data_IF_740016619336
#
_entry.id   IF_740016619336
#
_cell.length_a   1.000
_cell.length_b   1.000
_cell.length_c   1.000
_cell.angle_alpha   90.00
_cell.angle_beta   90.00
_cell.angle_gamma   90.00
#
_symmetry.space_group_name_H-M   'P 1'
#
loop_
_entity.id
_entity.type
_entity.pdbx_description
1 polymer ?
#
# COMPACT_ATOMS: atom_id res chain seq x y z
N UNK A 1 7.35 26.97 13.10
CA UNK A 1 7.98 27.22 11.84
C UNK A 1 7.55 26.63 10.81
N UNK A 2 7.62 28.31 9.36
CA UNK A 2 6.82 27.82 8.23
C UNK A 2 7.80 26.59 7.60
N UNK A 3 8.03 25.30 7.32
CA UNK A 3 8.82 24.73 6.87
C UNK A 3 8.48 24.77 5.51
N UNK A 4 9.27 24.90 4.94
CA UNK A 4 9.24 25.10 3.26
C UNK A 4 8.89 23.91 2.31
N UNK A 5 8.02 23.44 0.97
CA UNK A 5 8.47 22.71 0.67
C UNK A 5 9.20 22.18 -0.16
N UNK A 6 10.01 23.47 -0.79
CA UNK A 6 11.67 23.28 -1.81
C UNK A 6 12.21 24.33 -1.18
N UNK A 7 13.59 24.59 -1.70
CA UNK A 7 14.38 25.46 -1.95
C UNK A 7 14.58 25.63 -3.50
N UNK A 8 15.02 27.07 -3.39
CA UNK A 8 15.59 26.92 -4.89
C UNK A 8 17.16 27.11 -4.59
N UNK A 9 17.54 26.27 -5.46
CA UNK A 9 19.47 26.03 -6.32
C UNK A 9 19.73 25.94 -7.35
N UNK A 10 20.09 27.24 -8.43
CA UNK A 10 21.25 26.95 -9.53
C UNK A 10 20.03 26.76 -10.06
N UNK A 11 18.69 27.21 -10.41
CA UNK A 11 17.33 26.98 -10.77
C UNK A 11 16.65 25.82 -10.90
N UNK A 12 16.75 24.48 -9.59
CA UNK A 12 17.01 23.56 -9.18
C UNK A 12 15.93 24.17 -7.81
N UNK A 13 14.53 23.11 -8.14
CA UNK A 13 13.75 23.31 -7.05
C UNK A 13 14.46 21.90 -6.36
N UNK A 14 15.13 22.10 -4.74
CA UNK A 14 15.70 21.01 -4.02
C UNK A 14 14.72 20.61 -2.45
N UNK A 15 14.23 19.50 -2.23
CA UNK A 15 13.58 19.23 -1.28
C UNK A 15 14.28 19.10 -0.04
N UNK A 16 13.78 19.46 0.76
CA UNK A 16 14.41 19.51 2.65
C UNK A 16 14.46 18.06 2.60
N UNK A 17 15.22 17.57 3.54
CA UNK A 17 15.23 15.89 3.92
C UNK A 17 14.37 15.39 4.70
N UNK A 18 13.49 17.23 5.74
CA UNK A 18 11.97 16.51 5.83
C UNK A 18 10.94 16.10 5.02
N UNK A 19 11.09 16.56 4.02
CA UNK A 19 10.01 16.64 2.97
C UNK A 19 10.19 15.35 2.03
N UNK A 20 11.69 15.22 1.97
CA UNK A 20 11.73 13.45 0.93
C UNK A 20 13.05 12.97 1.23
N UNK A 21 13.46 11.73 1.10
CA UNK A 21 15.22 11.07 1.11
C UNK A 21 15.67 11.43 0.03
N UNK A 22 15.15 11.53 -1.32
CA UNK A 22 15.64 11.99 -2.16
C UNK A 22 15.49 13.49 -2.82
N UNK A 23 16.64 14.68 -2.19
CA UNK A 23 16.41 16.30 -2.13
C UNK A 23 16.79 16.54 -3.69
N UNK A 24 17.13 15.66 -4.53
CA UNK A 24 16.75 15.54 -5.98
C UNK A 24 16.15 14.96 -6.75
N UNK A 25 14.89 14.68 -5.96
CA UNK A 25 13.28 13.83 -6.45
C UNK A 25 13.05 14.58 -7.26
N UNK A 26 12.94 16.24 -7.93
CA UNK A 26 12.11 16.52 -9.47
C UNK A 26 13.04 16.66 -10.23
N UNK A 27 14.36 16.19 -10.23
CA UNK A 27 15.27 15.98 -11.14
C UNK A 27 15.92 14.48 -11.81
N UNK A 28 15.48 13.72 -11.30
CA UNK A 28 15.14 12.65 -11.60
C UNK A 28 13.75 11.99 -12.78
N UNK A 29 14.20 11.33 -13.19
CA UNK A 29 12.88 10.44 -13.57
C UNK A 29 12.50 9.38 -13.51
N UNK A 30 11.31 8.93 -13.52
CA UNK A 30 10.65 7.91 -12.65
C UNK A 30 11.34 6.60 -12.26
N UNK A 31 11.70 5.92 -13.29
CA UNK A 31 12.71 4.62 -13.88
C UNK A 31 13.71 5.16 -12.86
N UNK A 32 14.68 5.86 -12.38
CA UNK A 32 15.86 6.48 -11.22
C UNK A 32 14.74 6.57 -10.42
N UNK A 33 14.25 6.86 -9.86
CA UNK A 33 13.33 6.79 -8.73
C UNK A 33 12.32 5.55 -8.31
N UNK A 34 12.06 4.27 -9.28
CA UNK A 34 11.72 3.41 -8.52
C UNK A 34 12.91 2.43 -8.39
N UNK A 35 14.23 2.70 -8.97
CA UNK A 35 15.30 2.23 -9.00
C UNK A 35 15.82 2.25 -7.80
N UNK A 36 15.58 3.32 -6.94
CA UNK A 36 16.05 4.10 -6.07
C UNK A 36 15.82 3.13 -5.07
N UNK A 37 14.38 3.19 -4.99
CA UNK A 37 13.79 2.48 -4.07
C UNK A 37 13.99 1.01 -4.09
N UNK A 38 14.34 0.59 -5.09
CA UNK A 38 14.88 -0.78 -5.10
C UNK A 38 15.73 -1.39 -4.38
N UNK A 39 16.98 -0.03 -4.72
CA UNK A 39 18.19 -1.17 -4.31
C UNK A 39 17.91 -0.41 -2.70
N UNK A 40 17.75 0.73 -2.09
CA UNK A 40 17.30 1.32 -0.78
C UNK A 40 16.42 -0.02 0.06
N UNK A 41 15.29 -0.49 -0.29
CA UNK A 41 14.96 -0.99 0.58
C UNK A 41 15.27 -2.39 0.38
N UNK A 42 16.14 -3.00 -0.52
CA UNK A 42 16.88 -4.10 -0.56
C UNK A 42 17.93 -3.92 0.39
N UNK A 43 18.65 -3.31 0.51
CA UNK A 43 19.66 -2.81 1.79
C UNK A 43 19.34 -2.86 3.07
N UNK A 44 17.89 -1.91 3.31
CA UNK A 44 17.29 -1.52 4.41
C UNK A 44 16.95 -3.70 5.11
N UNK A 45 16.76 -4.09 4.33
CA UNK A 45 16.07 -5.51 4.83
C UNK A 45 17.68 -6.20 4.73
N UNK A 46 18.78 -6.03 3.69
CA UNK A 46 19.46 -7.49 4.33
C UNK A 46 20.17 -6.82 6.00
N UNK A 47 20.33 -5.41 5.65
CA UNK A 47 20.75 -5.22 7.39
C UNK A 47 20.08 -5.46 8.41
N UNK A 48 18.44 -5.42 7.84
CA UNK A 48 17.99 -5.94 9.56
C UNK A 48 17.92 -7.27 9.29
N UNK A 49 17.90 -8.20 8.27
CA UNK A 49 17.94 -9.95 8.32
C UNK A 49 18.96 -10.17 8.65
N UNK A 50 20.08 -9.11 8.64
CA UNK A 50 21.38 -9.92 9.50
C UNK A 50 21.06 -9.45 10.97
N UNK A 51 20.47 -8.51 11.94
CA UNK A 51 20.63 -8.13 12.99
C UNK A 51 19.33 -9.04 13.21
N UNK A 52 17.95 -9.38 12.81
CA UNK A 52 17.15 -10.24 13.46
C UNK A 52 17.71 -11.91 13.32
N UNK A 53 18.48 -12.42 12.70
CA UNK A 53 19.01 -13.67 12.66
C UNK A 53 20.45 -13.46 13.07
N UNK A 54 21.09 -12.84 13.90
CA UNK A 54 22.28 -12.76 14.66
C UNK A 54 22.16 -13.31 16.13
N UNK A 55 23.28 -13.98 16.46
CA UNK A 55 23.47 -15.11 17.57
C UNK A 55 22.61 -14.11 19.12
N UNK A 56 22.99 -12.90 18.89
CA UNK A 56 22.60 -12.17 19.86
C UNK A 56 20.73 -12.24 19.85
N UNK A 57 20.32 -11.83 18.76
CA UNK A 57 19.07 -11.67 19.04
C UNK A 57 17.89 -12.58 19.59
N UNK A 58 17.53 -12.64 21.47
CA UNK A 58 17.12 -13.74 21.95
C UNK A 58 15.38 -14.04 21.67
N UNK A 59 15.00 -12.72 20.82
CA UNK A 59 13.50 -13.42 20.53
C UNK A 59 13.30 -14.36 19.45
N UNK A 60 13.84 -14.49 18.70
CA UNK A 60 13.66 -15.35 17.54
C UNK A 60 13.87 -16.77 18.38
N UNK A 61 14.96 -17.08 19.35
CA UNK A 61 15.48 -18.16 20.21
C UNK A 61 14.15 -17.96 21.06
N UNK A 62 13.82 -16.93 22.29
CA UNK A 62 12.72 -17.14 23.30
C UNK A 62 11.57 -18.01 22.46
N UNK A 63 11.33 -17.43 21.04
CA UNK A 63 9.97 -17.48 20.60
C UNK A 63 10.17 -18.92 19.80
N UNK A 64 11.14 -19.82 19.71
CA UNK A 64 11.37 -20.60 19.31
C UNK A 64 10.98 -20.81 17.44
N UNK A 65 10.82 -19.34 16.77
CA UNK A 65 10.88 -18.95 15.64
C UNK A 65 11.68 -19.19 14.62
N UNK A 66 13.32 -19.61 15.16
CA UNK A 66 14.70 -19.60 14.88
C UNK A 66 14.50 -20.61 13.71
N UNK A 67 14.09 -21.96 14.08
CA UNK A 67 13.86 -23.24 13.00
C UNK A 67 12.95 -22.85 12.08
N UNK A 68 12.02 -21.75 11.86
CA UNK A 68 11.75 -21.53 10.57
C UNK A 68 12.43 -20.48 9.97
N UNK A 69 13.07 -19.56 10.33
CA UNK A 69 13.73 -18.20 10.12
C UNK A 69 14.74 -18.83 9.65
N UNK A 70 15.97 -18.79 8.59
CA UNK A 70 17.37 -17.75 8.38
C UNK A 70 17.61 -16.95 7.75
N UNK A 71 19.08 -16.59 7.63
CA UNK A 71 19.43 -14.88 7.35
C UNK A 71 19.00 -15.67 5.83
N UNK A 72 19.66 -16.97 5.16
CA UNK A 72 19.37 -17.06 3.71
C UNK A 72 18.10 -16.91 3.13
N UNK A 73 17.16 -18.18 3.96
CA UNK A 73 15.52 -17.77 3.39
C UNK A 73 15.03 -16.96 3.86
N UNK A 74 15.01 -15.85 4.68
CA UNK A 74 14.74 -14.69 4.84
C UNK A 74 15.02 -13.89 3.45
N UNK A 75 16.04 -13.97 3.13
CA UNK A 75 16.97 -12.60 2.52
C UNK A 75 16.53 -13.06 0.73
N UNK A 76 16.12 -15.07 0.52
CA UNK A 76 15.86 -15.62 -0.68
C UNK A 76 14.42 -14.97 -1.29
N UNK A 77 13.46 -15.54 -0.09
CA UNK A 77 12.09 -15.23 -0.12
C UNK A 77 11.49 -13.58 -0.51
N UNK A 78 12.82 -12.97 0.11
CA UNK A 78 12.76 -11.17 0.39
C UNK A 78 12.86 -10.56 -1.32
N UNK A 79 14.13 -11.27 -1.77
CA UNK A 79 14.40 -11.20 -3.26
C UNK A 79 13.77 -11.55 -4.27
N UNK A 80 12.89 -12.47 -4.20
CA UNK A 80 11.76 -13.06 -5.14
C UNK A 80 10.73 -12.28 -4.99
N UNK A 81 9.99 -11.93 -3.43
CA UNK A 81 8.86 -11.19 -3.56
C UNK A 81 9.32 -10.25 -4.02
N UNK A 82 10.15 -9.33 -3.78
CA UNK A 82 10.58 -8.10 -3.66
C UNK A 82 10.51 -7.46 -5.44
N UNK A 83 11.60 -8.13 -5.89
CA UNK A 83 11.45 -7.75 -7.08
C UNK A 83 10.37 -8.26 -8.10
N UNK A 84 9.50 -9.45 -7.82
CA UNK A 84 8.24 -9.67 -8.60
C UNK A 84 7.26 -8.49 -8.20
N UNK A 85 7.00 -7.23 -7.07
CA UNK A 85 6.25 -6.26 -6.56
C UNK A 85 6.88 -5.72 -7.47
N UNK A 86 8.34 -5.03 -7.40
CA UNK A 86 8.83 -3.63 -7.50
C UNK A 86 8.94 -3.58 -9.12
N UNK A 87 8.77 -4.59 -9.77
CA UNK A 87 8.67 -4.64 -11.49
C UNK A 87 7.61 -4.66 -12.21
N UNK A 88 6.34 -5.03 -11.12
CA UNK A 88 5.10 -5.39 -12.05
C UNK A 88 4.68 -3.40 -12.47
N UNK A 89 4.14 -3.65 -13.88
CA UNK A 89 4.01 -2.30 -14.93
C UNK A 89 3.28 -1.47 -14.06
N UNK A 90 2.76 -1.94 -13.29
CA UNK A 90 1.42 -1.55 -11.95
C UNK A 90 2.14 0.08 -11.76
N UNK A 91 3.58 0.60 -11.56
CA UNK A 91 4.30 1.23 -11.00
C UNK A 91 4.39 2.29 -12.07
N UNK A 92 4.57 2.41 -13.40
CA UNK A 92 4.83 2.78 -14.63
C UNK A 92 3.65 3.03 -15.41
N UNK A 93 2.64 2.72 -14.74
CA UNK A 93 1.16 3.07 -15.08
C UNK A 93 1.49 4.76 -15.14
N UNK A 94 0.17 5.11 -16.44
CA UNK A 94 0.78 6.00 -17.08
C UNK A 94 0.32 7.60 -16.04
N UNK A 95 -0.95 7.29 -15.45
CA UNK A 95 -1.30 7.81 -14.07
C UNK A 95 0.05 8.68 -13.33
N UNK A 96 0.63 7.83 -12.87
CA UNK A 96 1.92 8.38 -11.99
C UNK A 96 2.80 8.95 -12.86
N UNK A 97 3.00 8.54 -14.23
CA UNK A 97 4.27 9.39 -14.98
C UNK A 97 3.11 11.04 -15.14
N UNK A 98 2.29 10.96 -15.84
CA UNK A 98 1.25 11.84 -15.89
C UNK A 98 1.19 13.08 -14.48
N UNK A 99 0.99 12.47 -13.43
CA UNK A 99 1.25 13.35 -11.69
C UNK A 99 2.17 13.66 -11.66
N UNK A 100 3.63 12.74 -12.00
CA UNK A 100 5.08 12.82 -11.09
C UNK A 100 5.56 14.41 -12.13
N UNK A 101 5.05 14.45 -13.73
CA UNK A 101 5.27 15.81 -14.06
C UNK A 101 4.46 16.99 -14.21
N UNK A 102 3.15 16.91 -13.05
CA UNK A 102 2.32 17.88 -12.83
C UNK A 102 1.31 18.17 -14.48
N UNK A 103 1.70 16.94 -15.05
CA UNK A 103 0.25 17.15 -15.90
C UNK A 103 -0.81 16.99 -15.94
N UNK A 104 -1.54 18.12 -14.95
CA UNK A 104 -2.97 18.24 -14.61
C UNK A 104 -3.17 19.56 -14.61
N UNK A 105 -3.89 19.78 -14.48
CA UNK A 105 -4.96 21.34 -13.66
C UNK A 105 -5.42 21.10 -12.05
N UNK A 106 -6.39 22.13 -11.45
CA UNK A 106 -6.50 22.39 -10.44
C UNK A 106 -7.71 21.37 -9.93
N UNK A 107 -8.45 21.28 -10.68
CA UNK A 107 -9.93 20.58 -10.57
C UNK A 107 -9.49 19.20 -10.92
N UNK A 108 -8.52 18.61 -11.90
CA UNK A 108 -8.26 17.33 -11.53
C UNK A 108 -7.35 16.83 -10.72
N UNK A 109 -6.89 17.70 -10.03
CA UNK A 109 -6.20 17.36 -8.81
C UNK A 109 -6.97 17.60 -7.56
N UNK A 110 -8.06 18.27 -7.86
CA UNK A 110 -9.24 17.97 -6.75
C UNK A 110 -9.69 16.41 -6.86
N UNK A 111 -10.32 16.43 -8.17
CA UNK A 111 -11.30 15.29 -8.59
C UNK A 111 -10.19 14.05 -7.99
N UNK A 112 -8.31 14.09 -8.33
CA UNK A 112 -7.86 12.98 -7.91
C UNK A 112 -7.97 12.81 -6.46
N UNK A 113 -7.81 13.68 -5.50
CA UNK A 113 -7.72 13.94 -4.10
C UNK A 113 -8.97 13.11 -3.52
N UNK A 114 -10.21 13.62 -4.32
CA UNK A 114 -12.04 12.95 -3.94
C UNK A 114 -11.59 11.78 -4.22
N UNK A 115 -11.20 11.24 -5.28
CA UNK A 115 -11.83 9.61 -5.78
C UNK A 115 -10.44 8.62 -5.09
N UNK A 116 -9.50 9.26 -5.13
CA UNK A 116 -8.19 8.21 -4.43
C UNK A 116 -8.23 8.26 -2.46
N UNK A 117 -8.84 9.25 -2.05
CA UNK A 117 -9.40 9.39 -0.71
C UNK A 117 -10.28 7.98 -0.27
N UNK A 118 -11.39 7.41 -1.43
CA UNK A 118 -12.16 6.18 -0.80
C UNK A 118 -11.17 4.57 -1.23
N UNK A 119 -10.02 4.95 -1.67
CA UNK A 119 -8.84 4.53 -1.45
C UNK A 119 -8.25 4.18 -0.16
N UNK A 120 -8.19 5.46 0.50
CA UNK A 120 -6.95 6.04 2.23
C UNK A 120 -8.27 5.35 2.93
N UNK A 121 -9.89 5.44 2.83
CA UNK A 121 -10.83 5.13 3.66
C UNK A 121 -11.14 3.54 3.60
N UNK A 122 -10.15 2.85 2.82
CA UNK A 122 -10.37 1.36 3.00
C UNK A 122 -9.03 0.13 2.97
N UNK A 123 -7.68 1.27 3.25
CA UNK A 123 -6.56 0.65 3.20
C UNK A 123 -6.65 -0.35 4.70
N UNK A 124 -6.39 0.45 6.07
CA UNK A 124 -6.25 -0.34 7.60
C UNK A 124 -7.74 -0.97 7.72
N UNK A 125 -8.99 -1.35 7.11
CA UNK A 125 -10.06 -2.34 7.42
C UNK A 125 -9.32 -3.87 6.74
N UNK A 126 -8.35 -3.69 5.83
CA UNK A 126 -7.91 -5.02 4.84
C UNK A 126 -6.83 -5.23 5.91
N UNK A 127 -6.18 -4.62 6.90
CA UNK A 127 -5.43 -5.04 8.06
C UNK A 127 -6.06 -5.72 8.83
N UNK A 128 -7.31 -5.05 9.23
CA UNK A 128 -8.00 -5.47 10.47
C UNK A 128 -8.69 -6.72 9.93
N UNK A 129 -9.46 -6.74 8.96
CA UNK A 129 -9.63 -8.73 8.43
C UNK A 129 -8.51 -9.70 8.34
N UNK A 130 -7.11 -8.85 8.24
CA UNK A 130 -6.00 -10.17 8.05
C UNK A 130 -5.48 -10.55 9.60
N UNK A 131 -5.82 -9.68 10.98
CA UNK A 131 -5.66 -10.05 12.02
C UNK A 131 -6.53 -11.28 12.38
N UNK A 132 -7.83 -10.80 12.17
CA UNK A 132 -8.80 -11.69 12.34
C UNK A 132 -8.38 -13.34 11.98
N UNK A 133 -7.93 -13.61 10.92
CA UNK A 133 -7.67 -14.72 10.31
C UNK A 133 -6.22 -15.43 11.52
N UNK A 134 -5.91 -14.60 11.73
CA UNK A 134 -4.61 -15.34 12.95
C UNK A 134 -5.09 -15.74 14.60
N UNK A 135 -5.62 -17.16 14.79
CA UNK A 135 -6.15 -17.26 16.21
C UNK A 135 -5.88 -18.65 16.28
N UNK A 136 -5.94 -18.78 17.98
CA UNK A 136 -5.98 -20.01 18.64
C UNK A 136 -6.70 -21.56 17.90
N UNK A 137 -7.89 -20.71 17.56
CA UNK A 137 -9.18 -22.03 16.73
C UNK A 137 -8.35 -22.39 15.22
N UNK A 138 -7.48 -21.92 14.57
CA UNK A 138 -6.81 -22.07 13.30
C UNK A 138 -6.19 -23.61 13.24
N UNK A 139 -6.05 -23.83 12.15
CA UNK A 139 -5.12 -25.15 11.32
C UNK A 139 -3.92 -24.87 12.51
N UNK A 140 -3.55 -26.45 12.82
CA UNK A 140 -2.06 -25.91 13.14
C UNK A 140 -0.64 -26.32 12.20
N UNK A 141 -0.44 -25.64 11.30
CA UNK A 141 0.11 -25.84 10.37
C UNK A 141 1.85 -25.21 10.97
N UNK A 142 1.76 -24.68 12.21
CA UNK A 142 3.15 -24.71 12.86
C UNK A 142 3.06 -25.89 14.44
N UNK A 143 2.76 -26.90 13.88
CA UNK A 143 2.44 -27.90 15.14
C UNK A 143 2.11 -27.35 16.66
N UNK A 144 2.38 -27.04 17.51
CA UNK A 144 2.46 -26.75 18.98
C UNK A 144 2.81 -25.05 18.98
N UNK A 145 3.74 -24.68 17.91
CA UNK A 145 3.74 -23.17 17.89
C UNK A 145 2.92 -22.80 17.22
N UNK A 146 1.77 -22.76 16.83
CA UNK A 146 1.01 -22.22 16.21
C UNK A 146 0.34 -21.27 16.70
N UNK A 147 0.05 -21.52 17.81
CA UNK A 147 -0.34 -20.39 18.93
C UNK A 147 0.44 -19.43 19.15
N UNK A 148 1.64 -19.32 19.04
CA UNK A 148 2.88 -18.21 19.37
C UNK A 148 3.16 -17.26 17.86
N UNK A 149 2.99 -18.20 16.98
CA UNK A 149 3.07 -17.61 15.30
C UNK A 149 2.23 -16.93 15.19
N UNK A 150 0.61 -17.38 15.18
CA UNK A 150 -0.61 -16.46 14.96
C UNK A 150 -0.30 -15.02 15.97
N UNK A 151 0.26 -14.99 17.74
CA UNK A 151 -0.07 -14.56 18.35
C UNK A 151 0.99 -13.07 17.86
N UNK A 152 2.72 -13.82 17.38
CA UNK A 152 3.20 -13.21 16.82
C UNK A 152 3.02 -12.34 15.31
N UNK A 153 2.28 -12.74 14.38
CA UNK A 153 1.58 -12.45 13.60
C UNK A 153 0.39 -10.92 14.11
N UNK A 154 -0.16 -11.47 15.17
CA UNK A 154 -1.08 -10.52 15.26
C UNK A 154 -0.46 -8.97 15.69
N UNK A 155 0.49 -8.98 16.67
CA UNK A 155 1.07 -8.12 17.00
C UNK A 155 1.96 -7.33 15.85
N UNK A 156 2.67 -7.72 14.86
CA UNK A 156 2.94 -7.15 13.76
C UNK A 156 1.63 -6.65 12.77
N UNK A 157 0.83 -6.77 12.86
CA UNK A 157 -0.24 -6.24 12.23
C UNK A 157 -1.14 -5.34 12.67
N UNK A 158 -1.16 -5.41 14.32
CA UNK A 158 -1.10 -4.51 15.45
C UNK A 158 -0.90 -3.02 15.14
N UNK A 159 0.37 -3.47 14.96
CA UNK A 159 1.24 -1.84 14.59
C UNK A 159 0.70 -1.10 13.68
N UNK A 160 0.61 -1.89 12.53
CA UNK A 160 0.12 -1.36 11.28
C UNK A 160 -1.41 -0.92 11.78
N UNK A 161 -1.84 -1.25 11.89
CA UNK A 161 -3.66 -0.74 12.42
C UNK A 161 -3.31 0.77 13.29
N UNK A 162 -2.00 0.30 14.39
CA UNK A 162 -2.07 1.36 15.28
C UNK A 162 -1.65 2.77 15.03
N UNK A 163 -0.43 2.22 13.33
CA UNK A 163 -0.13 3.36 12.20
C UNK A 163 -1.16 3.98 12.34
N UNK A 164 -2.35 3.57 11.25
CA UNK A 164 -3.17 3.77 10.03
C UNK A 164 -4.61 4.60 11.47
N UNK A 165 -4.29 4.56 12.70
CA UNK A 165 -5.22 4.87 13.30
C UNK A 165 -5.00 6.37 14.22
N UNK A 166 -3.47 6.53 14.11
CA UNK A 166 -2.86 7.03 14.40
C UNK A 166 -2.60 7.17 16.15
N UNK A 167 -2.97 5.70 16.18
CA UNK A 167 -2.59 5.26 17.67
C UNK A 167 -1.47 5.01 18.58
N UNK A 168 -0.55 6.03 19.36
CA UNK A 168 0.33 5.61 19.62
C UNK A 168 0.67 4.39 20.78
N UNK A 169 1.71 4.15 20.99
CA UNK A 169 2.23 3.09 22.15
C UNK A 169 2.10 3.93 23.34
N UNK A 170 1.73 4.56 24.34
CA UNK A 170 1.76 5.20 25.13
C UNK A 170 2.37 4.30 26.35
N UNK A 171 2.82 4.60 27.57
CA UNK A 171 3.54 3.88 28.51
C UNK A 171 1.67 3.47 29.12
N UNK A 172 1.84 2.59 30.20
CA UNK A 172 0.81 1.89 31.06
C UNK A 172 0.35 3.08 31.91
N UNK A 173 1.12 4.22 32.50
CA UNK A 173 0.90 4.89 33.03
C UNK A 173 -0.15 6.23 32.89
N UNK A 174 -0.07 5.96 31.22
CA UNK A 174 -1.10 6.98 30.49
C UNK A 174 -2.27 6.59 29.53
N UNK A 175 -3.00 6.96 30.08
CA UNK A 175 -4.63 5.78 30.19
C UNK A 175 -4.91 7.43 29.08
N UNK A 176 -5.40 6.75 27.71
CA UNK A 176 -5.60 8.12 26.61
C UNK A 176 -6.80 8.62 26.95
N UNK A 177 -6.72 10.34 27.02
CA UNK A 177 -8.33 10.40 27.44
C UNK A 177 -9.24 10.43 26.12
N UNK A 178 -10.79 10.81 26.15
CA UNK A 178 -11.47 10.78 25.33
C UNK A 178 -11.44 11.70 23.99
N UNK A 179 -10.85 12.70 24.66
CA UNK A 179 -10.19 14.11 23.33
C UNK A 179 -8.99 13.16 22.68
N UNK A 180 -8.31 12.51 23.40
CA UNK A 180 -7.09 12.57 22.76
C UNK A 180 -7.24 11.29 21.43
N UNK A 181 -7.86 10.54 21.86
CA UNK A 181 -8.93 9.52 21.22
C UNK A 181 -9.25 10.33 19.86
N UNK A 182 -10.55 11.32 20.14
CA UNK A 182 -11.63 11.72 18.97
C UNK A 182 -9.92 12.82 18.23
N UNK A 183 -9.38 13.11 18.64
CA UNK A 183 -8.46 13.83 18.18
C UNK A 183 -7.21 13.36 17.49
N UNK A 184 -7.24 11.97 17.17
CA UNK A 184 -6.05 11.04 16.42
C UNK A 184 -5.51 11.63 15.27
N UNK A 185 -4.86 11.20 15.15
CA UNK A 185 -4.08 11.93 13.68
C UNK A 185 -4.06 10.21 12.76
N UNK A 186 -5.41 9.85 12.47
CA UNK A 186 -5.35 9.00 11.13
C UNK A 186 -4.98 9.27 10.28
N UNK A 187 -4.56 8.16 9.21
CA UNK A 187 -4.35 8.41 8.18
C UNK A 187 -5.32 9.14 7.44
N UNK A 188 -6.76 9.09 7.76
CA UNK A 188 -7.60 9.96 7.00
C UNK A 188 -7.76 11.45 7.70
N UNK A 189 -7.25 11.53 8.56
CA UNK A 189 -7.06 13.83 8.98
C UNK A 189 -6.11 13.51 8.27
N UNK A 190 -4.68 12.72 8.44
CA UNK A 190 -3.49 13.10 7.33
C UNK A 190 -3.95 13.61 5.96
N UNK A 191 -4.94 13.00 5.61
CA UNK A 191 -5.32 13.18 4.36
C UNK A 191 -5.75 14.13 3.77
N UNK A 192 -6.86 14.52 4.69
CA UNK A 192 -7.90 15.91 4.71
C UNK A 192 -6.87 16.71 4.76
N UNK A 193 -5.71 17.27 5.68
CA UNK A 193 -5.05 18.75 5.16
C UNK A 193 -4.57 18.68 3.56
N UNK A 194 -4.66 17.48 3.06
CA UNK A 194 -5.02 18.00 1.02
C UNK A 194 -6.02 18.33 0.96
N UNK A 195 -6.67 18.21 1.89
CA UNK A 195 -8.17 18.25 0.77
C UNK A 195 -8.59 20.58 1.73
N UNK A 196 -8.07 20.37 2.75
CA UNK A 196 -7.36 22.07 2.59
C UNK A 196 -6.74 22.81 2.34
N UNK A 197 -5.87 21.97 2.07
CA UNK A 197 -4.39 22.91 1.10
C UNK A 197 -5.01 22.82 -0.38
N UNK A 198 -5.94 21.82 -1.07
CA UNK A 198 -6.71 22.11 -2.08
C UNK A 198 -8.14 22.69 -1.68
N UNK A 199 -8.59 23.55 -0.62
CA UNK A 199 -9.85 24.10 -0.62
C UNK A 199 -11.08 23.37 -0.84
N UNK A 200 -10.93 22.07 -0.94
CA UNK A 200 -12.04 21.50 -0.97
C UNK A 200 -12.87 21.49 0.22
N UNK A 201 -13.99 21.59 0.08
CA UNK A 201 -15.15 22.13 1.22
C UNK A 201 -15.23 20.44 1.90
N UNK A 202 -16.00 20.25 3.38
CA UNK A 202 -16.03 19.03 3.88
C UNK A 202 -16.98 18.52 3.07
N UNK A 203 -18.11 18.89 2.76
CA UNK A 203 -19.26 18.28 2.17
C UNK A 203 -18.86 17.60 0.64
N UNK A 204 -18.13 18.06 0.12
CA UNK A 204 -17.36 17.55 -0.93
C UNK A 204 -16.30 16.45 -1.20
N UNK A 205 -15.88 15.96 0.19
CA UNK A 205 -15.13 15.10 0.22
C UNK A 205 -15.38 13.66 0.05
N UNK A 206 -16.33 13.28 0.38
CA UNK A 206 -16.94 11.93 0.14
C UNK A 206 -18.15 11.87 -1.42
N UNK A 207 -17.17 11.30 -2.05
CA UNK A 207 -18.06 11.01 -3.55
C UNK A 207 -17.99 9.44 -3.57
N UNK A 208 -18.62 8.80 -4.03
CA UNK A 208 -18.89 7.70 -5.06
C UNK A 208 -17.42 7.00 -5.42
N UNK A 209 -17.71 5.70 -5.08
CA UNK A 209 -16.73 5.03 -6.17
C UNK A 209 -16.53 4.78 -7.29
N UNK A 210 -15.64 5.11 -8.35
CA UNK A 210 -15.52 4.01 -9.22
C UNK A 210 -15.69 3.02 -9.47
N UNK A 211 -15.72 2.26 -10.18
CA UNK A 211 -15.73 0.79 -10.89
C UNK A 211 -14.25 0.50 -10.17
N UNK A 212 -13.54 0.58 -10.91
CA UNK A 212 -12.05 0.12 -10.80
C UNK A 212 -11.46 0.53 -9.04
N UNK A 213 -11.48 1.56 -8.41
CA UNK A 213 -11.17 1.94 -7.33
C UNK A 213 -12.86 0.57 -6.00
N UNK A 214 -13.78 0.57 -6.61
CA UNK A 214 -14.26 -0.30 -6.00
C UNK A 214 -13.53 -2.02 -6.04
N UNK A 215 -13.60 -2.30 -7.39
CA UNK A 215 -12.79 -3.19 -7.15
C UNK A 215 -11.67 -3.43 -6.70
N UNK A 216 -10.59 -2.88 -6.62
CA UNK A 216 -9.13 -2.57 -5.78
C UNK A 216 -9.53 -2.77 -4.54
N UNK A 217 -10.73 -1.88 -3.74
CA UNK A 217 -11.20 -2.52 -2.28
C UNK A 217 -11.43 -3.48 -1.91
N UNK A 218 -12.18 -3.65 -2.39
CA UNK A 218 -13.31 -5.52 -2.59
C UNK A 218 -12.24 -6.58 -2.86
N UNK A 219 -10.94 -6.59 -3.71
CA UNK A 219 -9.94 -7.04 -3.82
C UNK A 219 -9.26 -7.72 -2.84
N UNK A 220 -8.77 -6.48 -2.26
CA UNK A 220 -8.43 -6.22 -0.78
C UNK A 220 -8.74 -6.96 0.30
N UNK A 221 -10.16 -6.50 0.32
CA UNK A 221 -11.23 -7.10 1.61
C UNK A 221 -11.03 -8.57 0.87
N UNK A 222 -11.36 -9.33 0.04
CA UNK A 222 -11.29 -10.55 -0.50
C UNK A 222 -10.17 -11.01 -0.08
N UNK A 223 -9.32 -10.69 -0.44
CA UNK A 223 -7.33 -11.23 -0.11
C UNK A 223 -7.47 -11.55 1.36
N UNK A 224 -7.25 -10.36 2.22
CA UNK A 224 -7.25 -10.42 2.86
C UNK A 224 -8.26 -10.40 4.23
N UNK A 225 -9.59 -11.28 4.11
CA UNK A 225 -10.61 -11.55 4.86
C UNK A 225 -11.78 -12.98 4.44
N UNK A 226 -11.41 -13.02 3.18
CA UNK A 226 -12.18 -14.20 3.03
C UNK A 226 -12.16 -15.15 3.16
N UNK A 227 -13.29 -16.08 3.71
CA UNK A 227 -13.14 -17.49 4.54
C UNK A 227 -12.62 -18.54 3.55
N UNK A 228 -12.53 -18.35 2.24
CA UNK A 228 -12.24 -19.32 1.83
C UNK A 228 -10.51 -19.27 0.63
N UNK A 229 -10.24 -17.98 1.85
CA UNK A 229 -8.77 -17.68 1.64
C UNK A 229 -7.52 -17.97 2.39
N UNK A 230 -6.53 -18.45 2.74
CA UNK A 230 -5.67 -18.87 3.42
C UNK A 230 -5.06 -17.71 4.27
N UNK A 231 -4.42 -17.93 4.88
CA UNK A 231 -2.96 -17.00 6.14
C UNK A 231 -2.53 -16.74 5.54
N UNK A 232 -1.62 -17.04 4.60
CA UNK A 232 -0.28 -16.67 3.58
C UNK A 232 -1.27 -15.76 2.63
N UNK A 233 -1.94 -16.06 2.12
CA UNK A 233 -2.68 -15.26 0.77
C UNK A 233 -2.99 -14.10 1.60
N UNK A 234 -3.85 -14.11 2.56
CA UNK A 234 -4.27 -12.44 3.54
C UNK A 234 -2.70 -12.04 3.80
N UNK A 235 -2.05 -12.29 4.59
CA UNK A 235 -0.64 -12.05 5.00
C UNK A 235 -0.01 -11.28 3.86
N UNK A 236 0.69 -11.60 2.61
CA UNK A 236 1.20 -11.29 1.06
C UNK A 236 0.16 -10.08 0.81
N UNK A 237 -1.05 -9.86 0.69
CA UNK A 237 -1.68 -8.81 0.49
C UNK A 237 -1.78 -7.75 1.24
N UNK A 238 -1.69 -7.81 2.76
CA UNK A 238 -1.64 -6.75 3.20
C UNK A 238 0.01 -6.31 3.83
N UNK A 239 1.22 -7.16 3.56
CA UNK A 239 2.64 -6.62 3.54
C UNK A 239 2.99 -5.96 2.24
N UNK A 240 3.54 -7.10 1.42
CA UNK A 240 4.48 -7.31 -0.18
C UNK A 240 3.61 -6.67 -0.88
N UNK A 241 1.93 -6.32 -1.38
CA UNK A 241 1.28 -6.00 -1.82
C UNK A 241 1.07 -4.87 -2.28
N UNK A 242 0.79 -4.44 -0.54
CA UNK A 242 0.75 -3.27 0.14
C UNK A 242 0.88 -2.34 0.25
N UNK A 243 2.26 -2.45 0.40
CA UNK A 243 3.52 -1.89 1.41
C UNK A 243 4.79 -1.31 0.23
N UNK A 244 5.07 -2.14 -0.39
CA UNK A 244 6.19 -2.09 -0.65
C UNK A 244 6.28 -1.15 -1.87
N UNK A 245 5.67 -1.35 -3.09
CA UNK A 245 5.50 -0.19 -4.26
C UNK A 245 5.18 1.42 -3.66
N UNK A 246 4.89 1.42 -2.46
CA UNK A 246 4.10 2.70 -1.85
C UNK A 246 5.06 3.58 -1.53
N UNK A 247 6.01 4.19 -0.82
CA UNK A 247 7.14 5.12 -1.03
C UNK A 247 7.16 5.50 -2.74
N UNK A 248 7.68 4.98 -3.15
CA UNK A 248 8.22 4.64 -4.79
C UNK A 248 7.07 6.10 -5.49
N UNK A 249 5.90 5.35 -5.54
CA UNK A 249 4.27 5.86 -6.28
C UNK A 249 4.36 7.00 -5.36
N UNK A 250 4.32 7.31 -3.95
CA UNK A 250 4.04 8.23 -3.59
C UNK A 250 4.95 9.47 -3.21
N UNK A 251 6.16 8.64 -3.89
CA UNK A 251 6.81 10.36 -4.57
C UNK A 251 6.72 10.63 -5.31
N UNK A 252 5.55 10.17 -6.62
CA UNK A 252 5.52 10.72 -7.86
C UNK A 252 4.20 11.53 -7.69
N UNK A 253 3.58 10.87 -6.64
CA UNK A 253 2.37 11.89 -6.07
C UNK A 253 3.22 13.45 -5.35
N UNK A 254 3.84 13.60 -4.55
CA UNK A 254 4.46 14.05 -3.65
C UNK A 254 4.83 14.97 -4.76
N UNK A 255 6.09 14.41 -6.07
CA UNK A 255 6.47 15.13 -6.66
C UNK A 255 5.42 16.32 -7.79
N UNK A 256 5.02 15.44 -7.94
CA UNK A 256 3.80 16.56 -8.77
C UNK A 256 2.79 17.13 -8.27
N UNK A 257 2.43 17.12 -7.09
CA UNK A 257 2.19 17.86 -6.45
C UNK A 257 2.98 19.39 -6.01
N UNK A 258 4.17 19.11 -5.58
CA UNK A 258 4.89 20.02 -5.46
C UNK A 258 5.62 21.27 -6.56
N UNK A 259 5.61 20.46 -7.68
CA UNK A 259 5.74 21.09 -9.24
C UNK A 259 4.28 21.66 -9.20
N UNK A 260 3.20 20.97 -8.90
CA UNK A 260 1.82 21.70 -9.73
C UNK A 260 2.15 23.41 -8.57
N UNK A 261 2.24 23.18 -7.33
CA UNK A 261 2.09 23.99 -6.59
C UNK A 261 2.87 25.47 -7.23
N UNK A 262 4.14 25.25 -7.36
CA UNK A 262 5.20 25.26 -7.77
C UNK A 262 4.98 26.77 -8.86
N UNK A 263 4.36 26.03 -9.81
CA UNK A 263 3.71 26.31 -11.20
C UNK A 263 2.69 27.23 -11.15
N UNK A 264 1.89 26.59 -10.02
CA UNK A 264 0.71 27.96 -10.08
C UNK A 264 0.51 28.89 -9.05
N UNK A 265 1.88 28.98 -8.04
CA UNK A 265 2.02 29.68 -6.97
C UNK A 265 1.07 29.44 -5.76
N UNK A 266 0.62 28.22 -5.61
CA UNK A 266 -0.48 27.59 -4.65
C UNK A 266 0.22 27.47 -3.41
N UNK A 267 -0.03 28.15 -2.14
CA UNK A 267 0.31 27.87 -1.15
C UNK A 267 0.08 26.26 -0.29
N UNK A 268 1.00 25.50 -0.54
CA UNK A 268 0.63 24.11 -0.10
C UNK A 268 2.33 24.33 1.07
N UNK A 269 2.25 23.75 1.78
CA UNK A 269 3.10 23.34 2.49
C UNK A 269 3.29 21.79 3.43
N UNK A 270 4.78 21.69 3.69
CA UNK A 270 4.46 20.27 4.28
C UNK A 270 3.43 19.24 4.57
N UNK A 271 2.38 20.01 5.80
CA UNK A 271 1.48 19.97 6.64
C UNK A 271 0.50 19.25 5.30
N UNK A 272 0.10 20.23 4.47
CA UNK A 272 -1.25 19.52 3.66
C UNK A 272 -0.46 18.39 2.83
N UNK A 273 0.68 18.24 2.79
CA UNK A 273 1.23 16.96 1.75
C UNK A 273 1.32 15.67 2.84
N UNK A 274 1.32 16.14 4.07
CA UNK A 274 1.55 15.65 5.40
C UNK A 274 1.40 13.58 4.88
N UNK A 275 0.44 13.10 4.71
CA UNK A 275 0.25 11.99 4.62
C UNK A 275 1.23 11.17 3.59
N UNK A 276 1.46 11.94 2.18
CA UNK A 276 2.45 11.98 1.51
C UNK A 276 4.17 11.36 1.58
N UNK A 277 4.36 12.71 2.65
CA UNK A 277 5.82 12.39 3.33
C UNK A 277 5.94 11.11 4.60
N UNK A 278 4.88 11.28 5.36
CA UNK A 278 4.82 9.97 6.13
C UNK A 278 5.13 8.75 5.47
N UNK A 279 3.87 8.30 4.57
CA UNK A 279 4.33 6.92 3.81
C UNK A 279 5.73 6.66 3.00
N UNK A 280 6.52 7.69 2.70
CA UNK A 280 7.58 7.59 1.97
C UNK A 280 8.25 7.66 3.13
N UNK A 281 8.61 7.79 4.33
CA UNK A 281 9.54 7.93 5.22
C UNK A 281 9.51 6.44 6.36
N UNK A 282 8.28 5.64 6.76
CA UNK A 282 8.09 5.44 8.03
C UNK A 282 7.21 3.98 7.29
N UNK A 283 7.06 3.59 6.05
CA UNK A 283 6.29 2.38 5.56
C UNK A 283 7.44 1.04 4.87
N UNK A 284 8.69 1.82 4.96
CA UNK A 284 9.69 0.74 5.09
C UNK A 284 9.61 -0.35 6.28
N UNK A 285 9.60 0.27 7.23
CA UNK A 285 9.53 -0.76 8.38
C UNK A 285 8.37 -1.66 8.30
N UNK A 286 6.99 -1.04 8.12
CA UNK A 286 6.12 -2.33 8.15
C UNK A 286 5.93 -3.39 6.87
N UNK A 287 6.56 -2.92 5.41
CA UNK A 287 7.15 -4.02 4.30
C UNK A 287 8.07 -5.13 4.99
N UNK A 288 9.02 -4.40 5.83
CA UNK A 288 9.98 -5.16 6.17
C UNK A 288 9.37 -6.41 7.41
N UNK A 289 8.49 -5.55 8.43
CA UNK A 289 7.89 -6.34 9.19
C UNK A 289 6.66 -7.37 9.05
N UNK A 290 6.21 -6.84 8.00
CA UNK A 290 5.21 -8.26 7.33
C UNK A 290 5.86 -8.96 6.60
N UNK A 291 7.09 -9.05 6.14
CA UNK A 291 8.23 -10.04 5.32
C UNK A 291 8.29 -11.01 6.47
N UNK A 292 9.18 -10.78 7.07
CA UNK A 292 9.75 -11.58 8.45
C UNK A 292 8.77 -12.60 8.75
N UNK A 293 6.79 -11.69 8.99
CA UNK A 293 5.67 -12.41 9.26
C UNK A 293 4.81 -13.73 7.94
N UNK A 294 5.61 -13.29 6.87
CA UNK A 294 5.35 -13.94 5.46
C UNK A 294 6.31 -14.93 5.64
N UNK A 295 7.72 -14.99 6.01
CA UNK A 295 8.71 -15.91 5.79
C UNK A 295 8.21 -16.96 6.80
N UNK A 296 7.21 -17.41 7.24
CA UNK A 296 6.94 -18.10 8.63
C UNK A 296 5.78 -18.73 8.06
N UNK A 297 5.65 -18.63 7.05
CA UNK A 297 4.59 -19.52 6.15
C UNK A 297 4.80 -19.59 4.68
N UNK A 298 5.70 -19.61 4.47
CA UNK A 298 6.55 -19.42 3.59
C UNK A 298 7.65 -21.17 3.49
N UNK A 299 7.39 -22.17 3.23
CA UNK A 299 8.14 -23.59 3.16
C UNK A 299 8.13 -24.24 1.99
N UNK A 300 8.12 -24.26 0.82
CA UNK A 300 7.99 -24.61 -0.52
C UNK A 300 7.81 -23.59 -1.59
N UNK A 301 7.98 -24.12 -2.75
CA UNK A 301 7.41 -23.48 -3.91
C UNK A 301 6.03 -23.58 -4.11
N UNK A 302 5.27 -24.31 -3.55
CA UNK A 302 3.77 -24.25 -3.66
C UNK A 302 3.47 -22.53 -3.23
N UNK A 303 3.64 -22.48 -1.74
CA UNK A 303 3.68 -21.18 -0.65
C UNK A 303 3.90 -19.91 -1.46
N UNK A 304 5.46 -20.43 -2.06
CA UNK A 304 5.86 -19.32 -2.98
C UNK A 304 5.19 -18.68 -4.27
N UNK A 305 4.13 -20.11 -4.81
CA UNK A 305 3.52 -19.41 -6.06
C UNK A 305 2.26 -18.73 -5.43
N UNK A 306 1.68 -19.41 -4.18
CA UNK A 306 0.58 -18.79 -3.64
C UNK A 306 0.56 -17.20 -3.16
N UNK A 307 1.94 -17.29 -2.47
CA UNK A 307 2.26 -15.71 -2.75
C UNK A 307 2.28 -14.80 -3.46
N UNK A 308 2.92 -15.35 -4.85
CA UNK A 308 2.61 -14.35 -6.31
C UNK A 308 1.26 -14.50 -6.87
N UNK A 309 0.73 -15.07 -6.41
CA UNK A 309 -0.93 -15.49 -7.07
C UNK A 309 -1.60 -14.46 -6.50
N UNK A 310 -1.23 -14.10 -5.18
CA UNK A 310 -2.11 -13.06 -4.06
C UNK A 310 -1.30 -11.91 -4.08
N UNK A 311 -0.01 -11.65 -5.04
CA UNK A 311 0.61 -10.45 -5.14
C UNK A 311 -0.28 -9.76 -6.90
N UNK A 312 -0.08 -10.98 -7.22
CA UNK A 312 -0.87 -10.87 -8.62
C UNK A 312 -1.89 -10.14 -9.31
N UNK A 313 -3.25 -10.60 -7.98
CA UNK A 313 -4.30 -10.06 -7.68
C UNK A 313 -4.11 -8.23 -7.60
N UNK A 314 -3.92 -8.72 -6.31
CA UNK A 314 -3.56 -6.69 -6.15
C UNK A 314 -3.05 -5.88 -6.05
N UNK A 315 -1.84 -6.30 -7.39
CA UNK A 315 -1.04 -5.26 -8.29
C UNK A 315 -2.47 -5.17 -9.24
N UNK A 316 -2.77 -6.41 -9.65
CA UNK A 316 -3.57 -5.89 -10.99
C UNK A 316 -4.97 -5.34 -10.56
N UNK A 317 -5.50 -5.55 -9.55
CA UNK A 317 -6.76 -4.60 -9.27
C UNK A 317 -5.99 -2.78 -8.78
N UNK A 318 -5.14 -2.71 -8.60
CA UNK A 318 -4.50 -1.39 -7.93
C UNK A 318 -4.02 -0.77 -9.78
N UNK A 319 -3.91 -1.85 -10.77
CA UNK A 319 -3.72 -1.12 -12.27
C UNK A 319 -5.05 -0.96 -12.33
N UNK A 320 -6.40 -1.23 -12.19
CA UNK A 320 -7.74 -0.84 -12.95
C UNK A 320 -7.90 -0.23 -11.91
N UNK A 321 -7.84 0.23 -10.97
CA UNK A 321 -8.25 1.34 -9.73
C UNK A 321 -7.61 2.84 -10.25
N UNK A 322 -6.39 2.50 -10.97
CA UNK A 322 -5.42 3.93 -11.74
C UNK A 322 -5.55 3.61 -13.18
N UNK A 323 -6.51 2.51 -13.64
CA UNK A 323 -6.67 2.97 -15.02
C UNK A 323 -8.76 3.36 -15.00
N UNK A 324 -9.10 3.04 -14.28
CA UNK A 324 -10.15 3.97 -14.10
C UNK A 324 -10.12 5.25 -13.47
N UNK A 325 -9.43 5.65 -12.42
CA UNK A 325 -8.70 6.93 -12.11
C UNK A 325 -8.45 8.05 -13.05
N UNK A 326 -7.38 7.53 -14.12
CA UNK A 326 -6.80 7.91 -15.24
C UNK A 326 -8.04 8.57 -16.32
N UNK A 327 -8.54 7.61 -16.92
CA UNK A 327 -10.37 7.87 -17.82
C UNK A 327 -10.96 8.60 -17.02
N UNK A 328 -11.33 8.58 -15.85
CA UNK A 328 -11.93 9.48 -15.16
C UNK A 328 -11.67 11.20 -14.71
N UNK A 329 -10.19 11.25 -14.56
CA UNK A 329 -9.62 12.90 -14.53
C UNK A 329 -9.04 12.87 -15.51
N UNK A 330 -8.24 12.68 -16.75
CA UNK A 330 -7.39 13.26 -17.76
C UNK A 330 -8.99 12.95 -18.81
N UNK A 331 -9.69 12.48 -18.93
CA UNK A 331 -10.78 11.88 -19.90
C UNK A 331 -10.22 11.50 -21.47
N UNK A 332 -9.12 11.17 -21.05
CA UNK A 332 -8.48 10.20 -22.35
C UNK A 332 -8.20 8.76 -22.44
N UNK A 333 -8.25 8.22 -23.28
CA UNK A 333 -7.98 6.72 -23.69
C UNK A 333 -7.09 5.78 -22.44
N UNK A 334 -7.43 4.63 -21.91
CA UNK A 334 -6.17 4.17 -20.59
C UNK A 334 -6.37 3.05 -20.97
N UNK A 335 -5.44 1.83 -21.19
CA UNK A 335 -5.63 0.94 -21.63
C UNK A 335 -5.16 -0.32 -20.38
N UNK A 336 -6.67 -1.09 -20.33
CA UNK A 336 -6.81 -2.26 -19.02
C UNK A 336 -5.36 -3.19 -19.35
N UNK A 337 -5.21 -3.53 -17.98
CA UNK A 337 -4.25 -4.82 -17.77
C UNK A 337 -4.29 -5.73 -19.03
N UNK A 338 -5.35 -6.02 -19.81
CA UNK A 338 -4.92 -7.17 -20.61
C UNK A 338 -4.70 -6.75 -21.65
N UNK A 339 -4.68 -5.10 -21.81
CA UNK A 339 -4.18 -4.68 -23.36
C UNK A 339 -2.85 -4.21 -23.00
N UNK A 340 -2.14 -4.51 -22.34
CA UNK A 340 -0.59 -4.29 -22.41
C UNK A 340 -0.05 -5.21 -22.55
N UNK A 341 1.42 -5.30 -22.62
CA UNK A 341 2.05 -6.75 -22.81
C UNK A 341 2.46 -7.19 -21.60
N UNK A 342 1.44 -7.73 -20.26
CA UNK A 342 1.57 -8.45 -19.26
C UNK A 342 2.61 -9.82 -19.22
N UNK A 343 3.75 -9.43 -18.97
CA UNK A 343 4.97 -11.04 -19.09
C UNK A 343 3.73 -12.17 -17.90
N UNK A 344 3.95 -13.03 -18.22
CA UNK A 344 3.31 -14.65 -17.89
C UNK A 344 3.59 -15.19 -16.58
N UNK A 345 4.31 -14.57 -16.09
CA UNK A 345 4.85 -14.58 -13.86
C UNK A 345 3.74 -13.05 -13.30
N UNK A 346 2.77 -12.29 -13.94
CA UNK A 346 1.86 -11.43 -13.43
C UNK A 346 0.40 -12.59 -13.87
N UNK A 347 0.31 -13.42 -14.27
CA UNK A 347 -0.88 -13.34 -14.79
C UNK A 347 -1.55 -14.42 -14.09
N UNK A 348 -2.54 -14.37 -13.24
CA UNK A 348 -3.41 -15.38 -12.74
C UNK A 348 -3.55 -16.89 -13.33
N UNK A 349 -3.10 -17.62 -12.45
CA UNK A 349 -3.31 -18.92 -12.50
C UNK A 349 -4.94 -19.76 -12.34
N UNK A 350 -5.59 -19.27 -11.51
CA UNK A 350 -6.66 -19.73 -10.94
C UNK A 350 -7.58 -18.08 -10.90
N UNK A 351 -8.59 -18.67 -11.55
CA UNK A 351 -10.27 -17.97 -11.97
C UNK A 351 -10.60 -18.05 -10.21
N UNK A 352 -10.34 -18.64 -9.07
CA UNK A 352 -10.84 -18.57 -7.95
C UNK A 352 -10.99 -17.07 -7.34
N UNK A 353 -9.67 -16.63 -7.15
CA UNK A 353 -9.94 -15.04 -6.85
C UNK A 353 -10.94 -13.70 -8.02
N UNK A 354 -11.02 -14.29 -8.68
CA UNK A 354 -12.00 -14.02 -9.91
C UNK A 354 -13.87 -14.01 -9.97
N UNK A 355 -13.61 -15.09 -9.83
CA UNK A 355 -15.23 -15.78 -8.86
C UNK A 355 -15.34 -15.11 -7.86
N UNK A 356 -14.33 -14.88 -6.61
CA UNK A 356 -14.82 -14.65 -5.43
C UNK A 356 -15.68 -13.18 -5.85
N UNK A 357 -14.51 -12.27 -6.53
CA UNK A 357 -14.85 -10.82 -7.15
C UNK A 357 -15.83 -10.64 -7.55
N UNK A 358 -16.49 -11.37 -8.59
CA UNK A 358 -17.90 -11.55 -9.06
C UNK A 358 -19.08 -11.71 -8.30
N UNK A 359 -18.58 -12.37 -7.37
CA UNK A 359 -20.01 -13.23 -5.98
C UNK A 359 -19.87 -11.34 -4.98
N UNK A 360 -18.57 -11.03 -4.59
CA UNK A 360 -18.97 -10.13 -3.48
C UNK A 360 -19.29 -8.72 -4.27
N UNK A 361 -19.28 -8.40 -5.64
CA UNK A 361 -19.77 -7.51 -6.06
C UNK A 361 -20.81 -6.89 -5.81
N UNK A 362 -21.82 -8.47 -6.34
CA UNK A 362 -23.78 -8.24 -6.26
C UNK A 362 -23.82 -8.03 -4.55
N UNK A 363 -22.71 -8.26 -3.60
CA UNK A 363 -23.66 -7.89 -2.42
C UNK A 363 -23.13 -6.26 -1.51
N UNK A 364 -22.20 -5.40 -2.58
CA UNK A 364 -21.93 -4.43 -2.56
C UNK A 364 -23.07 -3.25 -2.47
N UNK A 365 -23.03 -2.32 -1.43
CA UNK A 365 -23.90 -1.36 -1.40
C UNK A 365 -23.86 0.23 -2.36
N UNK A 366 -24.79 0.92 -1.89
CA UNK A 366 -25.09 1.79 -2.93
C UNK A 366 -23.53 3.34 -3.26
N UNK A 367 -22.50 2.97 -2.29
CA UNK A 367 -21.67 3.99 -2.31
C UNK A 367 -20.44 3.40 -3.72
N UNK A 368 -21.48 3.50 -5.27
CA UNK A 368 -20.75 3.03 -6.60
C UNK A 368 -21.80 3.76 -7.29
N UNK A 369 -20.29 4.44 -8.00
CA UNK A 369 -20.98 4.62 -9.18
C UNK A 369 -21.70 4.03 -9.90
N UNK A 370 -23.29 3.91 -10.36
CA UNK A 370 -23.75 3.07 -11.19
C UNK A 370 -23.63 1.61 -10.89
N UNK A 371 -24.53 1.57 -9.37
CA UNK A 371 -24.35 0.27 -8.51
C UNK A 371 -24.71 -1.24 -9.38
N UNK A 372 -25.98 -0.71 -10.09
CA UNK A 372 -26.24 -1.89 -10.73
C UNK A 372 -25.79 -2.39 -11.78
N UNK A 373 -24.80 -1.48 -12.22
CA UNK A 373 -24.03 -1.94 -13.55
C UNK A 373 -23.17 -2.65 -12.74
N UNK A 374 -22.43 -2.14 -11.76
CA UNK A 374 -21.50 -2.52 -11.31
C UNK A 374 -21.67 -4.04 -10.47
N UNK A 375 -22.84 -4.64 -9.86
CA UNK A 375 -23.07 -5.67 -9.27
C UNK A 375 -23.07 -6.47 -10.52
N UNK A 376 -23.33 -6.23 -11.51
CA UNK A 376 -23.59 -7.10 -12.78
C UNK A 376 -22.19 -7.35 -13.61
N UNK A 377 -21.24 -6.46 -13.11
CA UNK A 377 -20.08 -7.06 -13.70
C UNK A 377 -19.51 -8.15 -14.03
N UNK A 378 -19.03 -8.84 -14.79
CA UNK A 378 -18.83 -10.22 -15.11
C UNK A 378 -17.60 -10.04 -15.81
N UNK A 379 -16.51 -8.94 -15.98
CA UNK A 379 -15.52 -8.63 -16.66
C UNK A 379 -14.68 -8.54 -15.04
N UNK A 380 -13.43 -9.23 -14.73
CA UNK A 380 -12.55 -8.92 -13.94
C UNK A 380 -11.30 -8.74 -14.55
N UNK A 381 -10.41 -7.69 -13.18
CA UNK A 381 -9.18 -7.18 -13.90
C UNK A 381 -8.09 -7.57 -13.76
N UNK A 382 -8.36 -9.32 -14.22
CA UNK A 382 -7.13 -10.60 -14.23
C UNK A 382 -7.06 -10.31 -15.33
N UNK A 383 -6.11 -11.19 -15.75
CA UNK A 383 -5.16 -11.96 -16.93
C UNK A 383 -4.44 -13.17 -16.79
N UNK A 384 -5.42 -14.15 -17.74
CA UNK A 384 -5.02 -15.83 -17.44
C UNK A 384 -3.92 -15.82 -17.99
#
# INVERSE_FOLDING_TARGET
MNHKLFEIAQDQLILPAEVHPLRDLLSRSPEEIMQWFTLTQKESFLSMAKDLTGSTNSYLKEKHLSEYLSAEKLTEIFSILHSHVMQHPVWTHPFFINVFYARFDLDQLKLFAKHYFNQIKNTRQCVALSIGKFHGLNTKRHGENSQFVSETVQILLSQLIADEYGVRTEELTSYPSLRGILDSYTHMAMYRQLFSGLQIPVTEENVPMLHGVADNVLIQRILAGHSEVSELTSLVSVGPGMEWGVPAFFSFLLGGMIRFAHREKMDLTPEHLFVFIAHIKYDVLHALSVMIATALFIQDEKDLHEAKESLNAILAGRYDMMSSLYRFIFKEPCPDIKEIKLSEIYRMQSDHTGNLLKKERAKVMDNVIDIEQYRSLETVPFVY
#
